data_IF_686452351799
#
_entry.id   IF_686452351799
#
_cell.length_a   1.000
_cell.length_b   1.000
_cell.length_c   1.000
_cell.angle_alpha   90.00
_cell.angle_beta   90.00
_cell.angle_gamma   90.00
#
_symmetry.space_group_name_H-M   'P 1'
#
loop_
_entity.id
_entity.type
_entity.pdbx_description
1 polymer ?
#
# COMPACT_ATOMS: atom_id res chain seq x y z
N UNK A 1 -23.24 -19.96 -19.75
CA UNK A 1 -22.44 -20.66 -18.58
C UNK A 1 -21.62 -21.70 -18.76
N UNK A 2 -21.79 -22.37 -19.89
CA UNK A 2 -20.84 -23.53 -20.33
C UNK A 2 -19.89 -22.97 -21.02
N UNK A 3 -19.73 -21.74 -22.09
CA UNK A 3 -19.06 -21.28 -22.51
C UNK A 3 -17.83 -20.31 -22.17
N UNK A 4 -18.37 -20.12 -20.94
CA UNK A 4 -16.91 -19.49 -20.05
C UNK A 4 -15.87 -20.11 -19.64
N UNK A 5 -16.60 -21.37 -18.84
CA UNK A 5 -15.33 -22.26 -18.44
C UNK A 5 -14.35 -23.22 -19.55
N UNK A 6 -14.75 -23.12 -20.55
CA UNK A 6 -13.99 -23.58 -21.65
C UNK A 6 -12.91 -22.43 -22.25
N UNK A 7 -13.42 -21.41 -21.96
CA UNK A 7 -12.69 -20.12 -22.17
C UNK A 7 -11.48 -20.08 -21.35
N UNK A 8 -11.65 -20.41 -20.12
CA UNK A 8 -10.79 -19.79 -19.17
C UNK A 8 -9.58 -21.46 -19.54
N UNK A 9 -10.17 -22.76 -19.77
CA UNK A 9 -9.43 -23.92 -19.61
C UNK A 9 -8.21 -23.73 -21.08
N UNK A 10 -8.70 -22.83 -22.04
CA UNK A 10 -8.24 -22.65 -23.29
C UNK A 10 -7.30 -21.28 -23.11
N UNK A 11 -7.67 -20.39 -22.34
CA UNK A 11 -6.42 -19.45 -22.11
C UNK A 11 -5.18 -19.92 -20.86
N UNK A 12 -5.99 -21.08 -19.87
CA UNK A 12 -4.75 -21.42 -19.13
C UNK A 12 -3.98 -22.26 -20.10
N UNK A 13 -4.57 -23.53 -21.25
CA UNK A 13 -3.31 -24.18 -21.71
C UNK A 13 -2.83 -23.10 -22.60
N UNK A 14 -3.10 -21.62 -23.40
CA UNK A 14 -2.34 -21.21 -24.35
C UNK A 14 -1.23 -20.05 -23.41
N UNK A 15 -1.55 -19.94 -22.21
CA UNK A 15 -0.90 -19.57 -20.88
C UNK A 15 0.71 -20.74 -20.58
N UNK A 16 0.26 -21.71 -20.60
CA UNK A 16 1.24 -22.87 -19.89
C UNK A 16 1.76 -23.09 -21.53
N UNK A 17 1.60 -22.94 -22.40
CA UNK A 17 2.85 -22.91 -23.68
C UNK A 17 3.21 -21.83 -23.83
N UNK A 18 2.78 -20.57 -23.69
CA UNK A 18 3.62 -19.37 -23.92
C UNK A 18 4.77 -19.75 -22.94
N UNK A 19 3.76 -19.91 -21.31
CA UNK A 19 5.41 -19.75 -20.62
C UNK A 19 6.71 -20.79 -20.60
N UNK A 20 6.27 -22.12 -21.49
CA UNK A 20 7.53 -23.13 -21.53
C UNK A 20 8.01 -22.89 -22.98
N UNK A 21 7.56 -22.44 -23.95
CA UNK A 21 8.15 -22.55 -25.32
C UNK A 21 8.70 -21.00 -25.28
N UNK A 22 7.84 -19.84 -24.71
CA UNK A 22 8.85 -18.40 -25.22
C UNK A 22 8.75 -17.42 -23.88
N UNK A 23 9.87 -17.93 -22.54
CA UNK A 23 9.59 -18.04 -21.11
C UNK A 23 10.12 -16.30 -21.20
N UNK A 24 10.53 -15.57 -21.99
CA UNK A 24 11.47 -14.27 -22.44
C UNK A 24 10.24 -13.59 -22.75
N UNK A 25 9.40 -13.62 -23.63
CA UNK A 25 8.12 -13.22 -24.62
C UNK A 25 7.19 -13.48 -23.24
N UNK A 26 7.11 -14.54 -22.69
CA UNK A 26 6.02 -14.69 -21.36
C UNK A 26 5.77 -12.89 -20.25
N UNK A 27 7.63 -13.26 -19.50
CA UNK A 27 7.98 -12.25 -18.59
C UNK A 27 7.78 -10.90 -19.11
N UNK A 28 7.78 -10.26 -19.98
CA UNK A 28 8.08 -9.42 -20.66
C UNK A 28 6.58 -8.69 -21.03
N UNK A 29 5.69 -9.95 -21.47
CA UNK A 29 3.84 -9.88 -21.57
C UNK A 29 3.16 -9.68 -20.60
N UNK A 30 3.45 -10.30 -19.79
CA UNK A 30 2.40 -10.96 -18.36
C UNK A 30 2.76 -10.68 -17.10
N UNK A 31 4.33 -10.26 -17.24
CA UNK A 31 4.96 -9.94 -15.56
C UNK A 31 5.68 -11.42 -14.98
N UNK A 32 6.33 -11.26 -14.29
CA UNK A 32 6.72 -12.43 -13.37
C UNK A 32 5.59 -13.35 -12.54
N UNK A 33 6.05 -14.52 -12.08
CA UNK A 33 5.11 -15.68 -11.90
C UNK A 33 4.03 -14.83 -10.99
N UNK A 34 2.84 -15.26 -11.04
CA UNK A 34 1.56 -14.79 -9.46
C UNK A 34 2.89 -15.39 -8.15
N UNK A 35 2.80 -14.84 -7.58
CA UNK A 35 3.07 -14.80 -5.82
C UNK A 35 2.53 -15.80 -5.57
N UNK A 36 2.37 -16.91 -4.76
CA UNK A 36 1.39 -17.98 -3.74
C UNK A 36 1.51 -17.56 -2.60
N UNK A 37 0.09 -18.09 -2.00
CA UNK A 37 0.50 -17.86 -0.51
C UNK A 37 0.81 -18.24 0.76
N UNK A 38 1.75 -19.82 -0.13
CA UNK A 38 2.82 -20.02 0.79
C UNK A 38 4.04 -19.18 0.59
N UNK A 39 4.49 -19.11 -0.49
CA UNK A 39 5.40 -18.31 -1.09
C UNK A 39 5.33 -16.49 -0.12
N UNK A 40 4.26 -16.12 0.23
CA UNK A 40 3.88 -14.85 0.83
C UNK A 40 4.32 -15.11 2.45
N UNK A 41 3.63 -16.55 2.67
CA UNK A 41 3.56 -17.00 4.29
C UNK A 41 4.96 -16.81 4.73
N UNK A 42 5.84 -17.64 3.65
CA UNK A 42 7.66 -18.11 4.25
C UNK A 42 7.91 -16.69 4.15
N UNK A 43 7.53 -15.37 3.40
CA UNK A 43 8.89 -14.35 3.23
C UNK A 43 8.39 -13.31 4.12
N UNK A 44 6.95 -13.32 4.53
CA UNK A 44 6.28 -11.83 5.23
C UNK A 44 6.12 -12.01 6.63
N UNK A 45 5.66 -13.12 6.36
CA UNK A 45 4.19 -13.72 7.82
C UNK A 45 5.13 -14.32 8.93
N UNK A 46 4.67 -13.91 9.80
CA UNK A 46 5.15 -14.46 11.27
C UNK A 46 4.32 -14.69 12.25
N UNK A 47 4.18 -15.50 13.39
CA UNK A 47 3.08 -15.43 14.07
C UNK A 47 2.45 -13.87 14.78
N UNK A 48 3.48 -12.83 14.25
CA UNK A 48 3.10 -11.56 15.37
C UNK A 48 2.92 -10.36 14.30
N UNK A 49 2.56 -10.73 13.12
CA UNK A 49 1.85 -9.87 11.84
C UNK A 49 0.71 -10.48 10.86
N UNK A 50 0.28 -9.66 10.64
CA UNK A 50 -0.84 -10.04 9.89
C UNK A 50 -1.10 -9.20 8.59
N UNK A 51 -0.92 -9.78 7.43
CA UNK A 51 -1.01 -9.44 5.84
C UNK A 51 -2.72 -8.75 5.95
N UNK A 52 -3.14 -7.45 5.27
CA UNK A 52 -4.47 -7.16 4.85
C UNK A 52 -4.04 -6.47 3.70
N UNK A 53 -4.85 -6.92 2.59
CA UNK A 53 -4.83 -6.66 1.12
C UNK A 53 -6.56 -6.16 0.70
N UNK A 54 -6.53 -4.73 0.39
CA UNK A 54 -7.86 -4.26 0.06
C UNK A 54 -7.83 -4.51 -1.60
N UNK A 55 -8.93 -4.65 -2.08
CA UNK A 55 -8.67 -4.94 -3.64
C UNK A 55 -10.42 -4.37 -3.81
N UNK A 56 -10.83 -3.43 -4.50
CA UNK A 56 -11.40 -2.55 -5.55
C UNK A 56 -11.76 -3.09 -6.83
N UNK A 57 -13.11 -4.71 -6.40
CA UNK A 57 -13.83 -4.86 -7.98
C UNK A 57 -15.58 -4.01 -8.28
N UNK A 58 -15.29 -4.52 -9.20
CA UNK A 58 -16.79 -4.01 -10.05
C UNK A 58 -17.80 -4.15 -8.94
N UNK A 59 -17.60 -5.22 -7.99
CA UNK A 59 -18.62 -5.79 -7.43
C UNK A 59 -18.45 -5.34 -5.82
N UNK A 60 -17.83 -4.23 -5.53
CA UNK A 60 -17.42 -4.14 -4.42
C UNK A 60 -15.83 -3.92 -3.70
N UNK A 61 -15.69 -3.51 -2.78
CA UNK A 61 -14.53 -3.88 -1.44
C UNK A 61 -14.10 -5.12 -1.15
N UNK A 62 -13.16 -5.93 -1.42
CA UNK A 62 -12.74 -7.25 -0.66
C UNK A 62 -11.23 -6.90 0.15
N UNK A 63 -11.34 -7.30 1.23
CA UNK A 63 -10.38 -7.64 2.03
C UNK A 63 -9.70 -8.81 2.38
N UNK A 64 -8.98 -9.68 1.68
CA UNK A 64 -7.64 -10.74 2.76
C UNK A 64 -6.62 -10.49 3.51
N UNK A 65 -7.45 -11.50 4.10
CA UNK A 65 -6.58 -11.17 5.87
C UNK A 65 -5.80 -12.15 5.38
N UNK A 66 -4.67 -12.59 5.40
CA UNK A 66 -3.21 -13.71 5.46
C UNK A 66 -2.52 -13.41 6.61
N UNK A 67 -2.70 -14.98 7.19
CA UNK A 67 -1.69 -15.30 8.39
C UNK A 67 -0.70 -16.74 7.68
N UNK A 68 -0.43 -16.55 8.81
CA UNK A 68 0.71 -18.01 8.67
C UNK A 68 -0.06 -19.10 8.26
N UNK A 69 -1.30 -19.53 9.14
CA UNK A 69 -2.17 -20.30 9.51
C UNK A 69 -3.28 -20.67 8.24
N UNK A 70 -3.85 -19.24 8.24
CA UNK A 70 -5.18 -18.68 7.65
C UNK A 70 -5.26 -17.83 6.56
N UNK A 71 -6.07 -17.82 5.50
CA UNK A 71 -6.70 -16.81 4.78
C UNK A 71 -8.05 -16.84 4.58
N UNK A 72 -8.54 -15.98 4.14
CA UNK A 72 -9.76 -15.13 4.63
C UNK A 72 -10.53 -13.70 3.86
N UNK A 73 -11.10 -13.96 2.83
CA UNK A 73 -11.41 -12.76 2.24
C UNK A 73 -12.78 -13.07 2.49
N UNK A 74 -13.25 -11.32 3.02
CA UNK A 74 -14.31 -10.61 3.34
C UNK A 74 -14.49 -9.67 2.05
N UNK A 75 -16.33 -9.29 2.22
CA UNK A 75 -16.53 -8.09 1.03
C UNK A 75 -17.28 -7.35 2.04
N UNK A 76 -16.70 -6.30 2.01
CA UNK A 76 -16.69 -4.84 2.72
C UNK A 76 -17.63 -4.01 1.83
N UNK A 77 -18.36 -2.96 2.77
CA UNK A 77 -18.79 -1.79 2.25
C UNK A 77 -18.13 -0.76 1.83
N UNK A 78 -18.04 -0.73 0.28
CA UNK A 78 -17.83 0.15 -0.37
C UNK A 78 -18.30 1.52 -0.54
N UNK A 79 -19.64 1.60 -0.78
CA UNK A 79 -20.24 3.24 -0.85
C UNK A 79 -19.80 3.85 -0.09
N UNK A 80 -19.75 5.04 -0.94
CA UNK A 80 -19.43 6.24 0.35
C UNK A 80 -18.11 6.33 0.74
N UNK A 81 -17.01 5.55 0.20
CA UNK A 81 -15.95 5.13 1.03
C UNK A 81 -14.93 6.17 0.72
N UNK A 82 -14.87 6.87 -0.14
CA UNK A 82 -13.93 7.99 -0.74
C UNK A 82 -14.23 9.11 -0.23
N UNK A 83 -15.94 9.34 -0.37
CA UNK A 83 -15.97 10.44 0.69
C UNK A 83 -15.64 10.84 2.17
N UNK A 84 -15.88 9.45 2.76
CA UNK A 84 -15.58 9.15 4.17
C UNK A 84 -13.96 9.67 3.99
N UNK A 85 -13.27 8.93 3.28
CA UNK A 85 -12.12 9.34 3.47
C UNK A 85 -11.20 10.75 3.40
N UNK A 86 -11.92 11.44 2.35
CA UNK A 86 -11.90 12.88 2.13
C UNK A 86 -12.34 13.39 3.34
N UNK A 87 -13.55 13.03 3.85
CA UNK A 87 -13.37 13.76 4.94
C UNK A 87 -12.79 13.51 6.21
N UNK A 88 -12.10 12.40 6.50
CA UNK A 88 -11.00 12.18 7.54
C UNK A 88 -9.78 12.95 7.15
N UNK A 89 -9.59 13.05 5.56
CA UNK A 89 -8.21 14.02 5.10
C UNK A 89 -8.40 15.34 5.78
N UNK A 90 -9.96 15.72 5.16
CA UNK A 90 -10.45 17.39 5.58
C UNK A 90 -10.02 17.51 7.21
N UNK A 91 -10.82 17.15 7.88
CA UNK A 91 -10.88 16.92 9.41
C UNK A 91 -9.31 17.29 9.85
N UNK A 92 -8.12 16.53 9.31
CA UNK A 92 -6.73 16.41 9.83
C UNK A 92 -6.26 17.48 9.04
N UNK A 93 -6.56 18.05 8.28
CA UNK A 93 -5.78 19.42 7.38
C UNK A 93 -6.23 20.83 8.29
N UNK A 94 -7.54 20.23 8.52
CA UNK A 94 -8.61 21.80 9.02
C UNK A 94 -8.61 22.00 10.26
N UNK A 95 -7.82 20.76 10.78
CA UNK A 95 -7.66 20.49 12.75
C UNK A 95 -9.03 20.57 13.52
N UNK A 96 -9.79 20.16 13.03
CA UNK A 96 -11.23 20.09 13.36
C UNK A 96 -11.69 18.66 14.04
N UNK A 97 -11.35 18.84 15.60
CA UNK A 97 -11.39 17.81 16.58
C UNK A 97 -12.87 17.09 16.14
N UNK A 98 -14.25 17.20 16.37
CA UNK A 98 -15.71 16.78 16.06
C UNK A 98 -15.75 15.59 15.27
N UNK A 99 -15.35 16.28 13.74
CA UNK A 99 -15.32 15.81 12.01
C UNK A 99 -14.31 14.65 12.47
N UNK A 100 -13.06 14.97 12.73
CA UNK A 100 -11.94 13.67 12.47
C UNK A 100 -12.21 12.63 13.49
N UNK A 101 -13.12 13.07 14.91
CA UNK A 101 -13.65 11.78 15.45
C UNK A 101 -14.63 10.96 14.85
N UNK A 102 -15.69 11.93 14.28
CA UNK A 102 -16.89 10.84 14.14
C UNK A 102 -16.03 10.72 12.93
N UNK A 103 -15.29 10.66 11.63
CA UNK A 103 -14.74 10.12 10.82
C UNK A 103 -13.62 8.81 10.32
N UNK A 104 -12.74 8.99 11.43
CA UNK A 104 -11.91 8.21 12.27
C UNK A 104 -12.25 6.52 12.73
N UNK A 105 -13.63 6.75 13.50
CA UNK A 105 -13.98 6.28 14.08
C UNK A 105 -14.94 5.05 13.33
N UNK A 106 -15.65 5.65 12.16
CA UNK A 106 -16.66 5.25 11.27
C UNK A 106 -15.69 4.57 9.98
N UNK A 107 -14.73 4.86 9.86
CA UNK A 107 -13.53 4.48 9.01
C UNK A 107 -13.23 3.09 9.51
N UNK A 108 -13.12 3.15 10.74
CA UNK A 108 -12.27 1.50 11.46
C UNK A 108 -13.61 0.94 11.24
N UNK A 109 -14.83 1.21 11.91
CA UNK A 109 -16.43 0.36 11.74
C UNK A 109 -16.35 0.19 10.34
N UNK A 110 -15.71 0.41 9.36
CA UNK A 110 -16.74 -0.06 7.99
C UNK A 110 -15.22 -0.73 7.57
N UNK A 111 -13.76 -0.78 7.69
CA UNK A 111 -12.81 -1.53 7.46
C UNK A 111 -12.38 -2.39 8.16
N UNK A 112 -12.11 -2.46 9.41
CA UNK A 112 -11.13 -3.09 10.44
C UNK A 112 -11.86 -3.37 11.50
N UNK A 113 -13.35 -3.28 11.87
CA UNK A 113 -14.30 -3.77 12.98
C UNK A 113 -14.66 -5.37 12.46
N UNK A 114 -15.10 -5.39 11.06
CA UNK A 114 -15.27 -6.55 10.71
C UNK A 114 -14.11 -7.67 10.47
N UNK A 115 -13.17 -7.34 10.35
CA UNK A 115 -11.84 -7.98 9.95
C UNK A 115 -11.08 -8.83 12.09
N UNK A 116 -11.45 -7.49 12.86
CA UNK A 116 -11.32 -7.92 14.14
C UNK A 116 -10.68 -8.86 14.50
N UNK A 117 -11.51 -9.85 14.84
CA UNK A 117 -11.12 -11.40 15.06
C UNK A 117 -10.12 -12.15 14.60
N UNK A 118 -9.55 -11.27 13.39
CA UNK A 118 -8.56 -12.40 12.59
C UNK A 118 -6.70 -11.05 13.01
N UNK A 119 -7.24 -10.30 13.63
CA UNK A 119 -6.26 -8.88 13.56
C UNK A 119 -5.90 -9.12 15.20
N UNK A 120 -4.95 -10.53 14.96
CA UNK A 120 -4.53 -11.25 16.32
C UNK A 120 -3.13 -10.35 16.37
N UNK A 121 -2.24 -9.78 15.67
CA UNK A 121 -0.68 -9.63 15.81
C UNK A 121 -0.60 -8.31 16.23
N UNK A 122 0.82 -7.92 16.47
CA UNK A 122 1.24 -6.68 17.03
C UNK A 122 1.52 -5.90 15.39
N UNK A 123 1.78 -6.39 14.13
CA UNK A 123 1.79 -5.58 13.43
C UNK A 123 1.02 -5.97 12.32
N UNK A 124 0.66 -5.16 11.51
CA UNK A 124 -0.47 -4.84 9.58
C UNK A 124 0.70 -4.71 9.05
N UNK A 125 0.51 -5.84 7.84
CA UNK A 125 1.24 -5.00 6.69
C UNK A 125 -0.04 -5.10 5.77
N UNK A 126 -0.07 -3.84 5.67
CA UNK A 126 -1.47 -3.26 4.31
C UNK A 126 -0.77 -3.24 3.14
N UNK A 127 -1.63 -3.76 2.23
CA UNK A 127 -1.96 -3.41 1.14
C UNK A 127 -2.72 -2.41 0.51
N UNK A 128 -2.87 -1.52 0.51
CA UNK A 128 -4.13 -0.79 0.32
C UNK A 128 -4.13 -0.69 -1.36
N UNK A 129 -5.63 -0.25 -1.80
CA UNK A 129 -6.04 -0.14 -2.96
C UNK A 129 -6.74 1.65 -3.41
N UNK A 130 -7.24 1.79 -4.59
CA UNK A 130 -7.93 2.67 -4.74
C UNK A 130 -8.18 4.10 -3.66
N UNK A 131 -8.87 4.47 -3.35
CA UNK A 131 -8.87 6.02 -2.13
C UNK A 131 -8.50 5.31 -0.75
N UNK A 132 -8.24 3.90 -0.66
CA UNK A 132 -7.46 3.83 0.71
C UNK A 132 -5.43 4.08 0.16
N UNK A 133 -5.77 4.16 -0.28
CA UNK A 133 -4.24 5.03 -0.51
C UNK A 133 -3.85 6.21 -0.07
N UNK A 134 -4.83 6.98 0.08
CA UNK A 134 -4.75 8.01 0.57
C UNK A 134 -5.29 8.22 2.41
N UNK A 135 -5.32 7.05 2.84
CA UNK A 135 -5.70 6.91 4.38
C UNK A 135 -4.40 6.26 4.77
N UNK A 136 -4.73 6.68 6.05
CA UNK A 136 -3.21 6.49 7.42
C UNK A 136 -3.94 6.11 7.93
N UNK A 137 -4.09 4.73 7.95
CA UNK A 137 -4.83 3.39 8.73
C UNK A 137 -4.81 3.66 10.51
N UNK A 138 -3.55 4.15 10.93
CA UNK A 138 -3.01 4.08 11.94
C UNK A 138 -3.64 5.37 12.92
N UNK A 139 -3.95 6.26 12.38
CA UNK A 139 -5.08 7.29 12.74
C UNK A 139 -6.37 6.90 13.28
N UNK A 140 -6.79 5.62 12.59
CA UNK A 140 -8.65 5.43 12.49
C UNK A 140 -8.45 4.44 14.68
N UNK A 141 -9.90 5.12 14.80
CA UNK A 141 -10.56 4.87 16.50
C UNK A 141 -10.95 4.04 16.39
N UNK A 142 -10.90 2.77 17.29
CA UNK A 142 -11.19 1.50 17.43
C UNK A 142 -12.84 1.80 18.13
N UNK A 143 -12.88 2.71 18.86
CA UNK A 143 -14.01 3.55 19.43
C UNK A 143 -14.52 4.80 19.38
N UNK A 144 -15.71 4.50 19.63
CA UNK A 144 -16.49 6.62 20.17
C UNK A 144 -15.65 7.16 21.34
N UNK A 145 -14.80 7.68 21.29
CA UNK A 145 -13.88 8.89 22.39
C UNK A 145 -14.09 10.50 22.40
N UNK A 146 -13.78 11.14 23.47
CA UNK A 146 -13.78 12.52 22.97
C UNK A 146 -11.98 12.81 22.98
N UNK A 147 -12.01 13.80 22.51
CA UNK A 147 -10.14 14.47 21.81
C UNK A 147 -9.68 14.02 23.25
N UNK A 148 -9.76 14.27 24.37
CA UNK A 148 -9.37 13.68 25.54
C UNK A 148 -8.62 12.14 25.51
N UNK A 149 -9.62 11.48 25.50
CA UNK A 149 -9.21 9.84 24.76
C UNK A 149 -8.98 9.25 23.86
N UNK A 150 -8.62 10.38 22.74
CA UNK A 150 -8.91 9.72 21.34
C UNK A 150 -6.92 9.18 21.52
N UNK A 151 -6.16 9.80 22.15
CA UNK A 151 -5.05 8.60 22.51
C UNK A 151 -4.85 7.21 22.38
N UNK A 152 -5.98 6.97 23.00
CA UNK A 152 -5.57 5.31 23.67
C UNK A 152 -6.52 4.45 22.99
N UNK A 153 -7.35 5.33 21.52
CA UNK A 153 -8.10 4.55 20.80
C UNK A 153 -7.76 4.51 19.48
N UNK A 154 -6.50 5.25 19.33
CA UNK A 154 -5.26 5.13 18.17
C UNK A 154 -4.67 3.45 17.75
N UNK A 155 -5.54 3.16 16.44
CA UNK A 155 -4.70 2.24 16.02
C UNK A 155 -3.50 1.91 16.43
N UNK A 156 -2.49 3.09 16.21
CA UNK A 156 -1.71 2.83 16.30
C UNK A 156 -0.51 2.88 18.08
N UNK A 157 -1.56 3.32 18.79
CA UNK A 157 -1.18 2.09 19.84
C UNK A 157 -0.88 0.71 19.71
N UNK A 158 -1.83 0.00 19.12
CA UNK A 158 -2.26 -1.43 18.83
C UNK A 158 -1.53 -1.78 18.43
N UNK A 159 -1.02 -1.75 16.95
CA UNK A 159 -0.33 -2.20 15.66
C UNK A 159 0.80 -1.27 15.42
N UNK A 160 1.99 -1.71 15.04
CA UNK A 160 2.95 -1.25 14.29
C UNK A 160 1.99 -1.46 12.74
N UNK A 161 2.30 -0.97 12.13
CA UNK A 161 1.95 -0.34 10.74
C UNK A 161 2.65 -0.51 9.77
N UNK A 162 2.75 -1.52 8.94
CA UNK A 162 3.89 -1.38 7.71
C UNK A 162 2.44 -1.96 6.16
N UNK A 163 3.48 -0.05 5.21
CA UNK A 163 2.56 -0.23 3.88
C UNK A 163 3.06 -0.78 2.78
N UNK A 164 2.55 -1.86 2.12
CA UNK A 164 3.16 -2.62 1.19
C UNK A 164 2.71 -2.43 -0.35
N UNK A 165 3.18 -1.90 -1.28
CA UNK A 165 2.86 -1.51 -2.53
C UNK A 165 2.13 -3.34 -3.28
N UNK A 166 2.47 -4.03 -3.26
CA UNK A 166 1.67 -5.30 -3.40
C UNK A 166 2.30 -6.56 -2.39
N UNK A 167 1.71 -7.55 -2.42
CA UNK A 167 2.10 -8.58 -1.98
C UNK A 167 3.50 -9.69 -3.13
N UNK A 168 3.13 -8.91 -3.72
CA UNK A 168 4.18 -9.92 -4.83
C UNK A 168 5.63 -9.37 -4.91
N UNK A 169 5.56 -7.81 -4.68
CA UNK A 169 6.51 -6.98 -5.18
C UNK A 169 7.23 -7.27 -3.81
N UNK A 170 6.93 -7.25 -2.78
CA UNK A 170 7.44 -7.50 -1.32
C UNK A 170 7.61 -8.65 -0.98
N UNK A 171 7.84 -9.98 -1.83
CA UNK A 171 8.35 -10.65 -1.79
C UNK A 171 9.32 -10.64 -2.57
N UNK A 172 9.12 -10.71 -3.96
CA UNK A 172 10.38 -10.15 -4.66
C UNK A 172 11.45 -9.43 -4.19
N UNK A 173 11.27 -8.40 -3.20
CA UNK A 173 12.18 -7.36 -2.81
C UNK A 173 12.56 -7.80 -1.45
N UNK A 174 11.88 -8.92 -0.59
CA UNK A 174 12.40 -9.65 0.51
C UNK A 174 13.82 -10.12 0.48
N UNK A 175 14.18 -10.57 -0.28
CA UNK A 175 15.64 -11.13 -0.62
C UNK A 175 16.72 -10.21 -0.51
N UNK A 176 16.64 -8.64 -1.49
CA UNK A 176 17.28 -7.48 -1.58
C UNK A 176 17.57 -6.42 -0.62
N UNK A 177 17.38 -7.29 0.56
CA UNK A 177 17.94 -6.95 1.78
C UNK A 177 19.00 -7.72 2.35
N UNK A 178 20.13 -7.17 1.40
CA UNK A 178 21.74 -8.07 1.66
C UNK A 178 22.28 -7.95 2.95
N UNK A 179 22.97 -8.32 3.61
CA UNK A 179 23.99 -8.42 4.73
C UNK A 179 24.28 -7.00 5.06
N UNK A 180 23.21 -6.72 5.70
CA UNK A 180 23.60 -5.04 6.21
C UNK A 180 24.90 -4.78 6.65
N UNK A 181 26.28 -4.64 5.96
CA UNK A 181 27.56 -3.81 6.35
C UNK A 181 27.78 -3.11 7.47
N UNK A 182 27.91 -3.14 8.09
CA UNK A 182 28.16 -2.73 9.65
C UNK A 182 27.77 -0.81 9.23
N UNK A 183 27.76 -0.32 8.15
CA UNK A 183 27.51 1.01 8.00
C UNK A 183 26.26 1.61 7.58
N UNK A 184 25.43 2.40 8.23
CA UNK A 184 24.64 3.13 8.16
C UNK A 184 24.67 4.05 7.42
N UNK A 185 24.04 4.67 5.98
CA UNK A 185 24.11 5.87 5.24
C UNK A 185 22.44 6.78 5.69
N UNK A 186 22.38 7.31 6.22
CA UNK A 186 21.49 8.47 6.57
C UNK A 186 21.56 9.96 5.54
N UNK A 187 20.95 9.80 5.06
CA UNK A 187 20.51 11.21 4.07
C UNK A 187 19.34 11.91 4.56
N UNK A 188 19.46 13.25 4.78
CA UNK A 188 18.62 14.02 5.46
C UNK A 188 18.67 15.25 4.48
N UNK A 189 17.98 14.95 3.50
CA UNK A 189 17.77 16.61 2.70
C UNK A 189 17.30 17.91 3.24
N UNK A 190 18.16 18.51 3.71
CA UNK A 190 18.09 20.08 4.02
C UNK A 190 16.99 20.59 3.05
N UNK A 191 15.79 21.51 3.67
CA UNK A 191 15.27 22.31 2.67
C UNK A 191 15.08 23.65 3.72
N UNK A 192 16.52 24.16 3.95
CA UNK A 192 16.11 25.67 4.52
C UNK A 192 15.96 26.62 3.32
N UNK A 193 15.48 27.56 4.09
CA UNK A 193 15.30 28.65 3.28
C UNK A 193 16.59 29.48 2.14
N UNK A 194 17.72 29.52 3.01
CA UNK A 194 18.55 29.68 2.46
C UNK A 194 19.02 29.33 1.30
N UNK A 195 19.01 27.65 1.20
CA UNK A 195 19.30 26.61 -0.03
C UNK A 195 18.04 27.01 -1.19
N UNK A 196 17.01 27.29 -0.74
CA UNK A 196 15.78 27.44 -1.51
C UNK A 196 16.38 29.37 -2.65
N UNK A 197 16.91 29.94 -1.52
CA UNK A 197 16.72 31.08 -2.50
C UNK A 197 18.19 31.26 -2.81
N UNK A 198 19.49 30.44 -2.81
CA UNK A 198 20.16 30.43 -3.28
C UNK A 198 20.13 29.74 -4.68
N UNK A 199 19.22 28.61 -4.42
CA UNK A 199 19.17 27.72 -5.62
C UNK A 199 18.06 28.54 -7.20
N UNK A 200 17.21 29.51 -6.32
CA UNK A 200 16.20 30.90 -7.31
C UNK A 200 17.19 31.60 -7.76
N UNK A 201 18.30 31.97 -7.09
CA UNK A 201 19.38 32.92 -7.42
C UNK A 201 20.24 32.60 -8.19
N UNK A 202 20.67 31.45 -8.43
CA UNK A 202 21.97 30.95 -9.12
C UNK A 202 20.36 30.57 -10.34
N UNK A 203 19.40 30.35 -10.63
CA UNK A 203 18.53 30.27 -11.70
C UNK A 203 18.19 31.77 -12.66
N UNK A 204 19.03 32.22 -13.10
CA UNK A 204 18.88 33.33 -13.42
C UNK A 204 17.74 33.86 -14.79
N UNK A 205 16.77 32.87 -15.12
CA UNK A 205 15.68 32.71 -15.92
C UNK A 205 14.80 31.85 -15.85
N UNK A 206 13.51 31.61 -15.35
CA UNK A 206 13.00 30.65 -15.03
C UNK A 206 12.09 30.64 -16.30
N UNK A 207 12.33 31.27 -17.07
CA UNK A 207 11.43 30.36 -18.82
C UNK A 207 12.36 29.50 -19.26
N UNK A 208 13.54 29.00 -19.18
CA UNK A 208 14.71 28.04 -19.59
C UNK A 208 14.19 27.26 -18.85
N UNK A 209 14.37 25.83 -19.72
CA UNK A 209 14.60 24.34 -18.53
C UNK A 209 15.43 24.18 -17.88
N UNK A 210 15.05 24.04 -16.82
CA UNK A 210 16.11 23.70 -15.49
C UNK A 210 17.36 22.41 -15.58
N UNK A 211 18.07 22.49 -16.65
CA UNK A 211 19.00 21.39 -16.79
C UNK A 211 19.19 20.70 -15.35
N UNK A 212 19.62 21.53 -14.33
CA UNK A 212 20.59 20.83 -13.14
C UNK A 212 19.02 20.37 -12.52
N UNK A 213 18.33 20.76 -12.68
CA UNK A 213 16.80 20.00 -11.98
C UNK A 213 16.61 18.62 -12.66
N UNK A 214 16.09 18.90 -14.33
CA UNK A 214 16.53 18.03 -14.62
C UNK A 214 17.16 16.60 -14.74
N UNK A 215 18.28 16.43 -14.67
CA UNK A 215 19.41 15.81 -14.17
C UNK A 215 19.11 15.28 -12.99
N UNK A 216 18.27 15.65 -11.43
CA UNK A 216 18.26 15.18 -10.82
C UNK A 216 16.87 14.41 -10.56
N UNK A 217 16.05 14.46 -11.62
CA UNK A 217 15.08 14.00 -12.20
C UNK A 217 15.31 12.80 -13.20
N UNK A 218 14.66 11.96 -12.47
CA UNK A 218 14.83 10.24 -13.65
C UNK A 218 13.77 10.44 -14.63
N UNK A 219 14.81 11.04 -15.69
CA UNK A 219 14.07 11.03 -17.13
C UNK A 219 13.82 10.07 -17.69
N UNK A 220 12.29 9.68 -18.08
CA UNK A 220 12.33 8.34 -18.43
C UNK A 220 12.41 7.48 -19.36
N UNK A 221 13.81 8.23 -20.21
CA UNK A 221 14.85 7.52 -21.26
C UNK A 221 16.59 7.32 -20.77
N UNK A 222 16.78 7.83 -19.27
CA UNK A 222 17.64 7.38 -19.03
C UNK A 222 18.50 5.89 -18.96
N UNK A 223 17.41 5.11 -19.17
CA UNK A 223 17.79 3.26 -19.21
C UNK A 223 18.78 3.32 -20.91
N UNK A 224 19.78 3.55 -20.53
CA UNK A 224 20.92 2.66 -21.82
C UNK A 224 20.84 1.87 -21.46
N UNK A 225 20.53 0.86 -22.09
CA UNK A 225 21.08 -0.39 -22.61
C UNK A 225 22.48 -0.79 -22.86
#
# INVERSE_FOLDING_TARGET
LHDRQGMEVELHELMATLERDHPAYFALRYGERPVTFAQVREALLTTGNVLLEFAFTDTGLHALVLRTDTALLLRLPARGLQEDVDRLNRAVADRQAAPYLEAAHRLYRRLLAPLAPWLGGRELLIVPDGPLHRLNMEVLLDAPCTMEEARDHLLLRRHAVGYLLSATTAVQFHGLGGTAGKGALALAPGFSDQLKDQYRQAQADSSRWDRDFLSLVRQPFMLRT
#
